data_IF_064175201694
#
_entry.id   IF_064175201694
#
_cell.length_a   1.000
_cell.length_b   1.000
_cell.length_c   1.000
_cell.angle_alpha   90.00
_cell.angle_beta   90.00
_cell.angle_gamma   90.00
#
_symmetry.space_group_name_H-M   'P 1'
#
loop_
_entity.id
_entity.type
_entity.pdbx_description
1 polymer ?
#
# COMPACT_ATOMS: atom_id res chain seq x y z
N UNK A 1 12.44 -15.58 -24.94
CA UNK A 1 11.78 -14.93 -26.33
C UNK A 1 10.03 -14.72 -25.81
N UNK A 2 9.77 -13.43 -24.44
CA UNK A 2 8.66 -13.95 -24.22
C UNK A 2 7.55 -13.12 -25.03
N UNK A 3 6.70 -13.85 -25.28
CA UNK A 3 5.60 -12.89 -26.48
C UNK A 3 5.37 -11.61 -25.68
N UNK A 4 4.94 -10.46 -26.35
CA UNK A 4 4.17 -9.30 -25.76
C UNK A 4 2.72 -9.48 -26.15
N UNK A 5 2.24 -9.58 -24.76
CA UNK A 5 0.93 -9.86 -24.63
C UNK A 5 -0.07 -9.01 -25.72
N UNK A 6 -0.74 -9.29 -26.13
CA UNK A 6 -1.79 -8.97 -27.12
C UNK A 6 -2.89 -7.83 -26.27
N UNK A 7 -2.73 -6.51 -26.62
CA UNK A 7 -3.21 -5.81 -26.37
C UNK A 7 -4.64 -5.63 -25.67
N UNK A 8 -5.25 -6.25 -26.93
CA UNK A 8 -7.04 -6.37 -26.55
C UNK A 8 -7.04 -7.56 -25.43
N UNK A 9 -5.77 -8.46 -25.62
CA UNK A 9 -6.46 -9.39 -24.17
C UNK A 9 -5.68 -9.00 -22.87
N UNK A 10 -4.80 -7.75 -22.99
CA UNK A 10 -4.16 -7.08 -21.46
C UNK A 10 -5.73 -6.39 -20.80
N UNK A 11 -6.34 -5.72 -22.02
CA UNK A 11 -7.77 -4.60 -21.23
C UNK A 11 -8.63 -5.57 -20.93
N UNK A 12 -9.17 -7.05 -21.45
CA UNK A 12 -9.70 -7.64 -21.19
C UNK A 12 -9.66 -8.70 -19.87
N UNK A 13 -8.05 -8.44 -19.57
CA UNK A 13 -8.09 -9.06 -18.59
C UNK A 13 -7.93 -8.27 -16.82
N UNK A 14 -7.68 -6.52 -17.07
CA UNK A 14 -8.00 -6.07 -16.21
C UNK A 14 -9.42 -5.82 -15.81
N UNK A 15 -10.77 -5.49 -17.08
CA UNK A 15 -11.57 -5.19 -16.59
C UNK A 15 -12.43 -6.32 -16.17
N UNK A 16 -11.85 -7.51 -16.02
CA UNK A 16 -12.50 -8.95 -15.55
C UNK A 16 -11.60 -9.14 -14.33
N UNK A 17 -10.52 -8.90 -14.36
CA UNK A 17 -9.89 -8.38 -12.45
C UNK A 17 -10.88 -7.88 -11.47
N UNK A 18 -10.78 -6.48 -12.71
CA UNK A 18 -11.80 -5.24 -11.70
C UNK A 18 -13.15 -5.73 -10.23
N UNK A 19 -13.83 -6.21 -12.15
CA UNK A 19 -15.58 -6.74 -11.54
C UNK A 19 -15.59 -8.36 -10.80
N UNK A 20 -14.18 -9.25 -10.79
CA UNK A 20 -13.97 -10.36 -10.08
C UNK A 20 -13.47 -9.83 -8.42
N UNK A 21 -13.00 -9.03 -8.31
CA UNK A 21 -12.93 -8.54 -6.90
C UNK A 21 -13.81 -7.37 -6.16
N UNK A 22 -14.51 -7.00 -6.84
CA UNK A 22 -15.94 -6.30 -6.76
C UNK A 22 -16.71 -7.55 -6.41
N UNK A 23 -16.81 -8.78 -7.05
CA UNK A 23 -17.64 -9.57 -6.73
C UNK A 23 -17.04 -10.52 -5.30
N UNK A 24 -15.98 -10.22 -5.16
CA UNK A 24 -15.73 -10.83 -3.71
C UNK A 24 -15.69 -9.79 -2.47
N UNK A 25 -16.10 -8.27 -2.83
CA UNK A 25 -16.54 -7.22 -1.43
C UNK A 25 -17.76 -7.76 -1.31
N UNK A 26 -18.22 -7.74 -2.48
CA UNK A 26 -20.20 -7.92 -1.98
C UNK A 26 -19.96 -9.66 -1.20
N UNK A 27 -19.74 -10.31 -1.38
CA UNK A 27 -19.67 -12.13 -0.36
C UNK A 27 -18.87 -11.53 1.24
N UNK A 28 -18.22 -10.61 1.34
CA UNK A 28 -17.56 -10.01 2.11
C UNK A 28 -18.55 -9.61 3.03
N UNK A 29 -19.33 -8.59 2.31
CA UNK A 29 -20.27 -7.57 3.11
C UNK A 29 -21.15 -8.84 3.39
N UNK A 30 -21.61 -9.43 2.78
CA UNK A 30 -23.04 -10.76 3.10
C UNK A 30 -22.64 -11.92 3.86
N UNK A 31 -21.36 -11.85 4.45
CA UNK A 31 -20.72 -12.51 5.23
C UNK A 31 -20.95 -12.10 6.94
N UNK A 32 -20.75 -10.92 7.07
CA UNK A 32 -20.81 -9.38 8.20
C UNK A 32 -21.94 -9.26 8.17
N UNK A 33 -23.26 -9.31 7.61
CA UNK A 33 -24.50 -8.98 7.36
C UNK A 33 -24.66 -7.24 7.32
N UNK A 34 -23.81 -6.35 7.29
CA UNK A 34 -24.01 -4.89 7.40
C UNK A 34 -22.76 -4.20 6.49
N UNK A 35 -23.04 -3.25 5.74
CA UNK A 35 -22.26 -2.40 5.07
C UNK A 35 -22.45 -0.96 5.81
N UNK A 36 -21.14 -0.27 6.86
CA UNK A 36 -20.13 -0.27 6.03
C UNK A 36 -18.78 -1.07 6.99
N UNK A 37 -19.14 -2.31 7.50
CA UNK A 37 -18.19 -3.08 8.45
C UNK A 37 -17.72 -3.90 7.95
N UNK A 38 -16.42 -4.04 7.32
CA UNK A 38 -15.79 -5.35 6.80
C UNK A 38 -14.63 -5.66 7.59
N UNK A 39 -14.82 -7.07 8.04
CA UNK A 39 -13.55 -7.83 7.97
C UNK A 39 -12.09 -8.31 7.24
N UNK A 40 -11.00 -8.16 7.27
CA UNK A 40 -10.01 -7.75 6.34
C UNK A 40 -9.75 -9.34 5.02
N UNK A 41 -10.60 -10.37 5.53
CA UNK A 41 -10.57 -11.02 4.83
C UNK A 41 -12.02 -12.42 4.93
N UNK A 42 -12.09 -13.22 4.17
CA UNK A 42 -13.35 -14.00 4.24
C UNK A 42 -13.07 -15.12 5.56
N UNK A 43 -11.72 -15.00 5.96
CA UNK A 43 -11.36 -16.43 7.45
C UNK A 43 -11.59 -14.89 8.78
N UNK A 44 -11.45 -13.95 8.49
CA UNK A 44 -12.21 -12.65 9.55
C UNK A 44 -12.99 -12.98 10.69
N UNK A 45 -12.58 -13.09 11.87
CA UNK A 45 -13.29 -13.46 12.99
C UNK A 45 -13.91 -11.99 13.26
N UNK A 46 -13.82 -10.76 12.68
CA UNK A 46 -13.77 -9.75 13.44
C UNK A 46 -13.83 -8.52 12.26
N UNK A 47 -14.66 -7.21 12.00
CA UNK A 47 -15.24 -6.07 11.61
C UNK A 47 -13.99 -5.32 11.70
N UNK A 48 -12.90 -4.83 11.48
CA UNK A 48 -12.15 -3.90 11.62
C UNK A 48 -12.82 -2.28 10.89
N UNK A 49 -12.22 -1.07 11.43
CA UNK A 49 -12.24 0.23 10.84
C UNK A 49 -11.34 0.26 9.83
N UNK A 50 -9.90 -0.07 9.72
CA UNK A 50 -9.29 -0.12 8.95
C UNK A 50 -9.78 -1.15 7.68
N UNK A 51 -10.14 -2.32 7.48
CA UNK A 51 -10.63 -3.07 6.50
C UNK A 51 -11.59 -2.49 5.91
N UNK A 52 -12.60 -1.74 6.56
CA UNK A 52 -13.99 -0.94 5.82
C UNK A 52 -13.33 0.26 4.93
N UNK A 53 -12.38 0.53 5.44
CA UNK A 53 -11.72 1.55 4.64
C UNK A 53 -10.54 1.20 3.58
N UNK A 54 -10.42 0.00 3.60
CA UNK A 54 -9.88 -0.65 2.57
C UNK A 54 -10.94 -1.21 1.64
N UNK A 55 -11.71 -1.58 2.06
CA UNK A 55 -13.09 -1.85 1.03
C UNK A 55 -13.46 -0.91 0.40
N UNK A 56 -13.82 0.52 1.31
CA UNK A 56 -14.26 1.93 0.59
C UNK A 56 -13.00 2.18 -0.42
N UNK A 57 -11.46 2.25 -0.66
CA UNK A 57 -10.75 2.39 -1.20
C UNK A 57 -11.08 1.39 -2.86
N UNK A 58 -11.08 0.21 -2.32
CA UNK A 58 -11.57 -0.52 -3.23
C UNK A 58 -12.73 -0.11 -4.94
N UNK A 59 -13.46 0.53 -3.77
CA UNK A 59 -15.07 1.07 -4.48
C UNK A 59 -14.50 2.26 -5.19
N UNK A 60 -13.76 3.29 -4.18
CA UNK A 60 -13.15 4.52 -4.95
C UNK A 60 -12.51 4.02 -6.11
N UNK A 61 -11.52 3.74 -5.90
CA UNK A 61 -10.49 2.76 -7.63
C UNK A 61 -11.08 2.44 -8.76
N UNK A 62 -12.12 1.78 -8.20
CA UNK A 62 -13.20 1.36 -9.40
C UNK A 62 -13.93 2.53 -9.65
N UNK A 63 -14.29 3.23 -9.29
CA UNK A 63 -15.22 3.64 -9.39
C UNK A 63 -16.83 3.78 -9.61
N UNK A 64 -16.58 2.54 -8.40
CA UNK A 64 -18.37 2.28 -7.93
C UNK A 64 -18.69 2.73 -7.09
N UNK A 65 -17.99 4.30 -6.07
CA UNK A 65 -18.36 4.65 -4.63
C UNK A 65 -19.22 5.72 -5.43
N UNK A 66 -19.13 6.36 -6.86
CA UNK A 66 -19.73 7.25 -7.61
C UNK A 66 -21.35 6.86 -7.64
N UNK A 67 -21.24 5.60 -7.63
CA UNK A 67 -22.74 5.02 -7.79
C UNK A 67 -23.40 4.74 -6.31
N UNK A 68 -22.77 5.14 -4.79
CA UNK A 68 -23.21 4.68 -3.73
C UNK A 68 -24.46 6.46 -3.69
N UNK A 69 -25.29 6.12 -3.11
CA UNK A 69 -26.55 7.52 -3.16
C UNK A 69 -26.26 8.30 -1.56
N UNK A 70 -26.40 9.19 -1.72
CA UNK A 70 -26.05 10.27 -1.01
C UNK A 70 -25.91 10.12 0.80
N UNK A 71 -26.93 8.89 1.05
CA UNK A 71 -27.47 8.13 2.11
C UNK A 71 -26.24 7.08 2.82
N UNK A 72 -26.03 6.59 1.33
CA UNK A 72 -24.76 5.56 1.94
C UNK A 72 -23.75 6.32 1.90
N UNK A 73 -23.39 7.23 1.26
CA UNK A 73 -21.96 8.11 1.82
C UNK A 73 -22.50 8.64 3.01
N UNK A 74 -23.35 8.95 3.76
CA UNK A 74 -23.35 9.87 4.40
C UNK A 74 -23.50 8.55 5.86
N UNK A 75 -23.71 7.32 5.85
CA UNK A 75 -23.37 6.08 6.67
C UNK A 75 -22.19 5.77 6.74
N UNK A 76 -21.52 5.52 5.70
CA UNK A 76 -20.15 5.37 6.06
C UNK A 76 -19.49 6.23 6.54
N UNK A 77 -19.84 7.70 6.25
CA UNK A 77 -19.20 8.77 6.87
C UNK A 77 -19.51 8.91 8.32
N UNK A 78 -20.45 8.69 8.91
CA UNK A 78 -20.78 8.53 9.89
C UNK A 78 -20.60 7.40 10.90
N UNK A 79 -19.92 6.17 10.17
CA UNK A 79 -19.68 4.70 10.90
C UNK A 79 -18.06 5.66 10.93
N UNK A 80 -17.12 5.42 10.01
CA UNK A 80 -16.31 6.09 10.21
C UNK A 80 -15.96 7.01 11.06
N UNK A 81 -16.49 8.24 11.66
CA UNK A 81 -16.70 9.11 12.52
C UNK A 81 -16.55 9.09 13.70
N UNK A 82 -17.92 7.97 14.06
CA UNK A 82 -17.82 6.96 15.05
C UNK A 82 -16.55 6.64 15.93
N UNK A 83 -15.70 6.47 15.48
CA UNK A 83 -14.15 5.83 15.80
C UNK A 83 -13.38 7.15 16.07
N UNK A 84 -13.61 8.66 15.76
CA UNK A 84 -12.94 9.47 16.33
C UNK A 84 -13.18 10.06 17.97
N UNK A 85 -11.73 9.77 18.30
CA UNK A 85 -12.10 10.48 19.68
C UNK A 85 -11.70 11.87 20.12
N UNK A 86 -12.41 12.61 20.44
CA UNK A 86 -13.14 14.33 20.60
C UNK A 86 -11.74 14.51 21.23
N UNK A 87 -10.64 13.96 22.38
CA UNK A 87 -9.49 14.64 22.89
C UNK A 87 -8.35 14.81 21.83
N UNK A 88 -8.09 13.82 21.44
CA UNK A 88 -6.85 13.75 20.36
C UNK A 88 -7.08 13.72 19.09
N UNK A 89 -8.56 13.37 18.49
CA UNK A 89 -8.62 13.32 17.54
C UNK A 89 -8.21 12.24 16.69
N UNK A 90 -7.51 11.17 17.17
CA UNK A 90 -7.29 10.06 16.90
C UNK A 90 -8.40 9.34 16.38
N UNK A 91 -8.52 8.36 15.12
CA UNK A 91 -9.51 7.53 15.03
C UNK A 91 -9.19 5.94 15.50
N UNK A 92 -9.73 5.45 16.96
CA UNK A 92 -9.53 4.24 17.61
C UNK A 92 -10.68 3.12 17.51
N UNK A 93 -9.92 2.28 16.83
CA UNK A 93 -10.91 0.73 16.73
C UNK A 93 -11.17 0.43 18.26
N UNK A 94 -12.35 0.18 18.37
CA UNK A 94 -12.58 -0.38 20.03
C UNK A 94 -12.31 -1.55 20.18
N UNK A 95 -12.11 -2.34 19.31
CA UNK A 95 -11.26 -3.63 19.70
C UNK A 95 -9.93 -3.54 20.06
N UNK A 96 -9.06 -2.94 19.52
CA UNK A 96 -8.02 -2.22 19.64
C UNK A 96 -7.23 -1.80 21.43
N UNK A 97 -6.36 -2.40 21.97
CA UNK A 97 -6.29 -1.75 23.05
C UNK A 97 -4.39 -1.81 23.04
N UNK A 98 -3.73 -0.62 23.61
CA UNK A 98 -2.67 -0.17 23.80
C UNK A 98 -1.65 -1.72 24.32
N UNK A 99 -2.13 -2.50 24.73
CA UNK A 99 -1.54 -4.12 25.22
C UNK A 99 -1.34 -4.75 23.96
N UNK A 100 -2.39 -4.73 23.05
CA UNK A 100 -1.86 -5.85 21.79
C UNK A 100 -1.10 -5.48 21.12
N UNK A 101 -0.02 -4.31 21.18
CA UNK A 101 0.64 -4.05 20.64
C UNK A 101 2.00 -3.54 21.57
N UNK A 102 2.25 -3.73 22.55
CA UNK A 102 3.50 -3.72 23.81
C UNK A 102 4.21 -5.06 23.14
N UNK A 103 5.57 -3.78 23.27
CA UNK A 103 6.82 -4.26 22.67
C UNK A 103 6.61 -5.05 21.16
N UNK A 104 5.96 -4.85 20.52
CA UNK A 104 5.62 -4.93 19.17
C UNK A 104 6.55 -3.56 18.23
N UNK A 105 6.93 -4.34 17.04
CA UNK A 105 7.43 -3.22 16.17
C UNK A 105 6.82 -2.04 15.96
N UNK A 106 5.52 -2.67 15.06
CA UNK A 106 4.31 -1.45 15.41
C UNK A 106 3.93 -0.99 16.72
N UNK A 107 3.93 -0.36 17.02
CA UNK A 107 3.17 0.16 18.46
C UNK A 107 2.30 0.91 18.47
N UNK A 108 1.60 1.31 19.81
CA UNK A 108 0.09 1.79 19.86
C UNK A 108 0.43 2.91 19.05
N UNK A 109 1.52 3.66 19.30
CA UNK A 109 1.38 4.99 18.14
C UNK A 109 1.01 4.71 16.81
N UNK A 110 1.79 4.08 16.54
CA UNK A 110 2.05 3.67 14.75
C UNK A 110 0.82 3.27 14.43
N UNK A 111 0.45 2.04 15.13
CA UNK A 111 -1.14 1.92 15.09
C UNK A 111 -2.24 2.64 14.98
N UNK A 112 -2.26 3.85 15.70
CA UNK A 112 -3.64 4.44 16.10
C UNK A 112 -3.34 5.53 14.74
N UNK A 113 -1.82 6.00 14.26
CA UNK A 113 -1.08 6.83 13.66
C UNK A 113 -1.94 6.60 12.16
N UNK A 114 -1.47 5.08 11.76
CA UNK A 114 -2.08 4.55 10.92
C UNK A 114 -3.45 4.49 10.57
N UNK A 115 -4.10 3.94 11.42
CA UNK A 115 -5.82 4.49 11.95
C UNK A 115 -6.29 5.36 11.50
N UNK A 116 -5.84 6.30 11.47
CA UNK A 116 -6.40 7.96 11.57
C UNK A 116 -5.77 7.84 10.27
N UNK A 117 -5.11 8.03 9.57
CA UNK A 117 -4.45 8.04 8.13
C UNK A 117 -5.74 7.56 7.26
N UNK A 118 -5.76 6.55 7.60
CA UNK A 118 -6.45 5.73 6.58
C UNK A 118 -8.06 6.20 6.91
N UNK A 119 -8.36 6.20 8.30
CA UNK A 119 -9.96 6.94 8.35
C UNK A 119 -10.16 8.42 7.88
N UNK A 120 -9.12 9.08 7.42
CA UNK A 120 -8.71 10.35 6.98
C UNK A 120 -9.24 10.23 5.09
N UNK A 121 -8.29 9.47 5.00
CA UNK A 121 -8.30 9.19 3.45
C UNK A 121 -9.46 8.67 3.15
N UNK A 122 -10.75 7.83 3.93
CA UNK A 122 -11.94 7.42 3.28
C UNK A 122 -12.86 8.61 3.47
N UNK A 123 -12.44 9.49 4.43
CA UNK A 123 -13.70 10.81 4.67
C UNK A 123 -13.44 11.27 3.37
N UNK A 124 -12.77 11.64 3.27
CA UNK A 124 -12.20 12.25 1.93
C UNK A 124 -12.52 11.63 0.45
N UNK A 125 -12.51 10.49 0.56
CA UNK A 125 -13.18 9.58 -0.59
C UNK A 125 -14.31 10.04 -1.13
N UNK A 126 -15.53 9.93 0.70
CA UNK A 126 -16.53 10.38 0.84
C UNK A 126 -17.52 11.71 0.33
N UNK A 127 -16.05 12.48 0.53
CA UNK A 127 -16.22 14.33 0.30
C UNK A 127 -16.65 14.87 1.86
N UNK A 128 -16.42 14.15 2.84
CA UNK A 128 -16.21 14.56 4.59
C UNK A 128 -15.38 14.72 4.61
N UNK A 129 -15.48 15.42 6.09
CA UNK A 129 -14.23 15.77 7.37
C UNK A 129 -14.24 15.10 8.18
N UNK A 130 -13.53 14.65 9.17
CA UNK A 130 -13.29 14.61 10.70
C UNK A 130 -14.07 15.69 11.16
N UNK A 131 -14.37 14.93 12.59
CA UNK A 131 -15.13 15.54 13.21
C UNK A 131 -14.77 16.81 14.18
N UNK A 132 -13.44 15.96 14.81
CA UNK A 132 -12.95 16.29 15.99
C UNK A 132 -11.25 17.17 15.41
N UNK A 133 -10.88 18.35 15.49
CA UNK A 133 -9.35 18.80 15.10
C UNK A 133 -8.23 17.73 15.35
N UNK A 134 -7.20 17.35 14.98
CA UNK A 134 -5.94 16.43 14.77
C UNK A 134 -5.45 16.61 15.85
N UNK A 135 -5.46 17.43 17.51
CA UNK A 135 -4.73 17.74 17.92
C UNK A 135 -3.76 16.81 18.70
N UNK A 136 -3.27 15.62 17.95
CA UNK A 136 -2.10 14.42 18.05
C UNK A 136 -1.05 14.98 17.61
N UNK A 137 -1.07 15.84 16.20
CA UNK A 137 -0.36 16.45 15.44
C UNK A 137 0.31 17.48 16.59
N UNK A 138 0.15 18.18 17.59
CA UNK A 138 0.19 19.66 18.50
C UNK A 138 1.88 19.12 18.93
N UNK A 139 2.34 18.77 19.27
CA UNK A 139 3.73 18.07 19.82
C UNK A 139 4.78 17.85 19.20
N UNK A 140 4.47 18.12 17.58
CA UNK A 140 5.21 17.83 16.27
C UNK A 140 5.50 19.08 15.64
N UNK A 141 5.04 20.12 16.05
CA UNK A 141 4.80 21.38 15.44
C UNK A 141 5.81 22.47 15.31
N UNK A 142 6.28 23.13 14.67
CA UNK A 142 7.71 23.94 14.92
C UNK A 142 9.14 23.36 14.18
N UNK A 143 9.86 24.42 13.85
CA UNK A 143 10.93 23.76 13.63
C UNK A 143 11.98 23.00 14.69
N UNK A 144 12.04 23.52 15.99
CA UNK A 144 12.66 22.51 16.90
C UNK A 144 12.05 21.52 17.26
N UNK A 145 10.51 21.41 17.35
CA UNK A 145 10.14 19.99 17.34
C UNK A 145 10.19 19.20 16.62
N UNK A 146 10.14 19.20 14.94
CA UNK A 146 10.21 18.80 14.09
C UNK A 146 11.86 18.08 14.22
N UNK A 147 12.73 18.54 14.11
CA UNK A 147 14.72 18.99 14.16
C UNK A 147 14.66 17.63 14.99
N UNK A 148 13.89 17.71 16.25
CA UNK A 148 14.55 16.66 17.66
C UNK A 148 13.83 15.47 17.04
N UNK A 149 12.37 15.50 16.52
CA UNK A 149 12.07 14.40 16.25
C UNK A 149 12.24 13.60 15.52
N UNK A 150 12.33 13.64 14.26
CA UNK A 150 13.43 13.54 12.91
C UNK A 150 14.55 12.75 13.07
N UNK A 151 15.59 14.14 13.92
CA UNK A 151 16.89 13.09 14.30
C UNK A 151 17.02 11.65 15.37
N UNK A 152 15.52 11.75 15.85
CA UNK A 152 15.54 10.94 17.02
C UNK A 152 15.00 9.56 16.49
N UNK A 153 14.75 10.21 14.69
CA UNK A 153 13.92 8.94 14.60
C UNK A 153 15.48 7.64 13.95
N UNK A 154 15.14 5.76 14.00
CA UNK A 154 15.85 5.01 13.75
C UNK A 154 15.52 4.97 11.58
N UNK A 155 16.71 5.82 11.06
CA UNK A 155 16.89 5.35 9.79
C UNK A 155 17.57 3.79 9.74
N UNK A 156 17.87 3.61 10.58
CA UNK A 156 18.33 1.90 9.96
C UNK A 156 17.13 1.10 9.64
N UNK A 157 15.94 1.52 9.92
CA UNK A 157 14.66 0.63 9.34
C UNK A 157 13.78 1.79 9.14
N UNK A 158 13.97 2.67 7.69
CA UNK A 158 13.47 3.77 7.09
C UNK A 158 11.90 3.29 6.01
N UNK A 159 11.82 1.92 5.99
CA UNK A 159 10.58 1.75 6.11
C UNK A 159 9.00 1.77 7.22
N UNK A 160 10.10 1.51 8.52
CA UNK A 160 9.21 1.48 9.63
C UNK A 160 8.63 3.00 9.71
N UNK A 161 10.03 4.12 9.77
CA UNK A 161 10.24 5.44 10.13
C UNK A 161 9.36 6.23 9.53
N UNK A 162 9.72 6.06 8.09
CA UNK A 162 8.72 6.87 6.78
C UNK A 162 7.40 6.56 7.40
N UNK A 163 6.60 5.46 7.17
CA UNK A 163 5.28 5.36 7.96
C UNK A 163 4.55 6.57 8.41
N UNK A 164 5.21 6.65 9.94
CA UNK A 164 5.57 7.75 10.60
C UNK A 164 5.13 9.64 10.39
N UNK A 165 6.42 9.29 9.37
CA UNK A 165 6.63 10.94 8.98
C UNK A 165 5.28 10.75 7.70
N UNK A 166 4.99 9.75 6.99
CA UNK A 166 3.70 10.11 6.08
C UNK A 166 2.37 10.57 6.66
N UNK A 167 2.44 9.49 8.00
CA UNK A 167 0.82 9.58 9.05
C UNK A 167 0.80 11.61 9.42
N UNK A 168 2.10 11.39 10.04
CA UNK A 168 2.38 13.17 10.45
C UNK A 168 1.75 14.33 9.22
N UNK A 169 2.89 14.19 8.12
CA UNK A 169 2.71 15.00 7.18
C UNK A 169 1.36 14.96 6.44
N UNK A 170 0.65 13.98 6.10
CA UNK A 170 -0.54 14.30 5.56
C UNK A 170 -1.64 14.62 6.64
N UNK A 171 -1.16 14.15 7.64
CA UNK A 171 -2.53 14.94 8.81
C UNK A 171 -1.87 16.82 9.00
N UNK A 172 -0.98 16.59 8.69
CA UNK A 172 -0.22 18.37 9.17
C UNK A 172 -0.78 18.96 7.74
N UNK A 173 -1.23 18.56 6.50
CA UNK A 173 -1.52 19.24 5.08
C UNK A 173 -3.49 19.13 5.59
N UNK A 174 -3.73 18.10 5.91
CA UNK A 174 -5.38 18.41 6.27
C UNK A 174 -5.81 19.47 7.53
N UNK A 175 -4.42 20.04 7.78
CA UNK A 175 -4.87 20.69 9.03
C UNK A 175 -4.31 21.91 8.94
N UNK A 176 -3.96 22.22 7.72
CA UNK A 176 -3.36 23.33 7.35
C UNK A 176 -1.80 23.65 7.85
N UNK A 177 -1.15 22.73 7.97
CA UNK A 177 0.31 22.70 8.28
C UNK A 177 1.88 22.91 7.30
N UNK A 178 1.35 23.38 6.16
CA UNK A 178 2.23 23.63 5.24
C UNK A 178 3.15 24.00 5.24
N UNK A 179 3.56 24.52 6.09
CA UNK A 179 5.35 25.11 6.43
C UNK A 179 6.18 23.72 7.43
N UNK A 180 5.46 23.23 8.29
CA UNK A 180 5.79 21.96 8.84
C UNK A 180 6.03 21.15 7.98
N UNK A 181 5.37 20.81 6.88
CA UNK A 181 5.16 19.97 5.75
C UNK A 181 6.66 20.11 4.90
N UNK A 182 6.65 21.63 4.79
CA UNK A 182 7.94 21.59 3.95
C UNK A 182 9.43 21.71 4.86
N UNK A 183 9.07 22.28 5.94
CA UNK A 183 10.05 21.98 7.06
C UNK A 183 10.43 20.36 6.92
N UNK A 184 9.48 19.61 6.54
CA UNK A 184 9.86 17.93 6.87
C UNK A 184 10.73 17.57 5.83
N UNK A 185 10.08 18.10 4.82
CA UNK A 185 10.99 17.63 3.28
C UNK A 185 12.11 17.92 2.97
N UNK A 186 12.48 19.80 3.72
CA UNK A 186 13.61 20.21 3.16
C UNK A 186 14.73 19.60 4.50
N UNK A 187 14.04 18.59 5.33
CA UNK A 187 15.43 18.06 5.85
C UNK A 187 15.40 16.50 5.24
N UNK A 188 14.66 15.89 4.63
CA UNK A 188 14.22 14.81 3.88
C UNK A 188 15.45 14.98 2.58
N UNK A 189 15.28 16.44 1.84
CA UNK A 189 16.25 16.15 0.87
C UNK A 189 17.33 16.45 1.52
N UNK A 190 18.00 16.94 2.20
CA UNK A 190 19.60 17.00 2.66
C UNK A 190 19.85 15.83 3.62
N UNK A 191 18.93 14.47 3.58
CA UNK A 191 19.44 13.46 4.09
C UNK A 191 19.15 12.29 2.63
N UNK A 192 18.96 12.36 1.32
CA UNK A 192 18.67 11.59 0.31
C UNK A 192 20.13 11.30 0.19
N UNK A 193 20.40 9.58 0.02
CA UNK A 193 21.52 9.33 -0.20
C UNK A 193 21.47 9.22 -1.80
N UNK A 194 22.70 9.96 -2.35
CA UNK A 194 23.00 10.20 -3.18
C UNK A 194 23.11 8.77 -4.55
N UNK A 195 23.95 7.76 -4.01
CA UNK A 195 24.06 6.84 -4.81
C UNK A 195 23.11 5.88 -5.01
N UNK A 196 21.96 5.83 -3.78
CA UNK A 196 20.71 5.54 -3.82
C UNK A 196 19.45 5.77 -4.29
N UNK A 197 19.63 7.09 -4.38
CA UNK A 197 18.67 7.81 -4.18
C UNK A 197 17.20 7.81 -3.03
N UNK A 198 17.84 6.79 -2.15
CA UNK A 198 17.04 6.48 -1.03
C UNK A 198 17.25 6.95 0.27
N UNK A 199 16.57 6.53 1.55
CA UNK A 199 16.92 7.00 3.00
C UNK A 199 17.44 5.84 3.48
N UNK A 200 18.37 6.37 4.69
CA UNK A 200 18.51 5.17 5.71
C UNK A 200 19.89 4.58 5.17
N UNK A 201 20.30 4.22 3.75
CA UNK A 201 21.37 3.69 3.67
C UNK A 201 22.77 3.48 4.24
N UNK A 202 23.16 4.68 4.78
CA UNK A 202 23.99 5.25 5.30
C UNK A 202 23.97 4.70 6.72
N UNK A 203 22.66 4.24 7.22
CA UNK A 203 22.93 3.66 8.17
C UNK A 203 22.24 2.10 8.23
N UNK A 204 23.24 1.76 7.05
CA UNK A 204 22.90 0.05 6.97
C UNK A 204 21.53 -0.62 6.54
N UNK A 205 20.39 0.27 6.50
CA UNK A 205 18.74 0.00 5.72
C UNK A 205 19.31 -0.99 4.38
N UNK A 206 18.72 -1.84 4.02
CA UNK A 206 18.86 -2.60 2.83
C UNK A 206 18.73 -2.03 2.06
N UNK A 207 18.68 -2.52 0.64
CA UNK A 207 17.62 -1.49 -0.73
C UNK A 207 16.43 -1.37 -0.25
N UNK A 208 15.60 -2.77 0.04
CA UNK A 208 14.42 -2.96 -0.62
C UNK A 208 13.72 -1.98 0.89
N UNK A 209 14.38 -2.31 1.92
CA UNK A 209 13.66 -1.53 3.21
C UNK A 209 13.90 -0.09 2.73
N UNK A 210 15.14 0.50 2.21
CA UNK A 210 15.03 1.80 1.72
C UNK A 210 13.90 1.63 0.90
N UNK A 211 13.97 1.49 -0.03
CA UNK A 211 12.84 1.55 -1.28
C UNK A 211 11.04 1.72 -0.62
N UNK A 212 11.44 0.75 0.40
CA UNK A 212 10.12 0.55 0.96
C UNK A 212 9.54 1.99 1.68
N UNK A 213 10.55 2.70 2.29
CA UNK A 213 11.13 3.43 3.17
C UNK A 213 10.51 4.65 1.58
N UNK A 214 11.15 4.53 0.69
CA UNK A 214 11.39 6.44 0.29
C UNK A 214 9.42 6.10 -0.88
N UNK A 215 8.84 4.85 -0.74
CA UNK A 215 8.22 5.22 -1.43
C UNK A 215 6.70 5.85 -0.79
N UNK A 216 6.85 5.47 0.57
CA UNK A 216 5.81 6.73 1.35
C UNK A 216 5.94 8.24 2.05
N UNK A 217 7.31 8.75 0.86
CA UNK A 217 7.42 10.22 0.25
C UNK A 217 7.09 10.59 -0.91
N UNK A 218 7.35 9.90 -2.00
CA UNK A 218 7.40 10.08 -3.41
C UNK A 218 5.99 10.72 -3.80
N UNK A 219 5.18 10.47 -3.49
CA UNK A 219 3.69 10.64 -3.81
C UNK A 219 3.56 11.88 -2.75
N UNK A 220 4.12 12.31 -1.76
CA UNK A 220 3.83 13.86 -1.23
C UNK A 220 4.85 14.53 -1.97
N UNK A 221 5.91 14.58 -2.44
CA UNK A 221 6.98 15.14 -3.30
C UNK A 221 6.12 16.17 -4.64
N UNK A 222 5.38 14.71 -4.71
CA UNK A 222 4.66 15.35 -6.13
C UNK A 222 3.66 16.17 -5.89
N UNK A 223 2.84 15.41 -4.88
CA UNK A 223 1.89 16.28 -4.55
C UNK A 223 1.66 18.27 -3.95
N UNK A 224 3.02 18.33 -3.62
CA UNK A 224 3.37 19.22 -3.03
C UNK A 224 4.10 20.14 -4.31
N UNK A 225 4.28 19.11 -5.42
CA UNK A 225 5.36 19.71 -6.87
C UNK A 225 6.70 20.41 -6.22
N UNK A 226 7.20 19.16 -5.74
CA UNK A 226 8.78 18.99 -5.18
C UNK A 226 9.47 18.88 -5.95
N UNK A 227 10.72 18.99 -6.45
CA UNK A 227 11.62 18.43 -7.32
C UNK A 227 12.36 17.26 -7.14
N UNK A 228 12.44 16.32 -7.73
CA UNK A 228 12.82 14.87 -7.83
C UNK A 228 14.60 14.83 -7.47
N UNK A 229 15.56 14.48 -6.65
CA UNK A 229 16.93 14.38 -6.68
C UNK A 229 17.10 12.67 -7.04
N UNK A 230 18.09 12.40 -7.71
CA UNK A 230 18.63 11.53 -7.86
C UNK A 230 17.42 10.15 -8.55
N UNK A 231 16.91 10.65 -9.45
CA UNK A 231 15.55 10.29 -10.17
C UNK A 231 16.27 9.13 -11.40
N UNK A 232 17.86 9.00 -11.69
CA UNK A 232 18.21 8.14 -12.56
C UNK A 232 18.58 6.91 -11.54
N UNK A 233 19.22 7.29 -10.46
CA UNK A 233 19.92 6.57 -8.75
C UNK A 233 18.40 5.61 -8.08
N UNK A 234 17.31 5.91 -7.93
CA UNK A 234 15.64 5.46 -8.04
C UNK A 234 15.82 4.54 -8.46
N UNK A 235 15.74 4.80 -10.25
CA UNK A 235 15.12 4.12 -11.11
C UNK A 235 16.08 2.60 -11.07
N UNK A 236 17.51 2.76 -10.84
CA UNK A 236 18.10 2.04 -10.76
C UNK A 236 18.26 1.02 -9.43
N UNK A 237 18.08 1.50 -8.35
CA UNK A 237 18.27 0.55 -7.33
C UNK A 237 16.25 0.34 -7.69
N UNK A 238 15.32 0.66 -7.49
CA UNK A 238 14.22 0.05 -8.07
C UNK A 238 14.06 -1.36 -8.43
N UNK A 239 14.93 -0.63 -10.05
CA UNK A 239 14.90 -1.98 -11.23
C UNK A 239 15.67 -3.08 -10.52
N UNK A 240 17.10 -2.84 -9.86
CA UNK A 240 17.65 -3.99 -9.44
C UNK A 240 16.76 -4.87 -8.43
N UNK A 241 15.61 -4.39 -8.08
CA UNK A 241 15.33 -5.59 -6.51
C UNK A 241 14.41 -6.12 -6.99
N UNK A 242 13.76 -6.27 -8.69
CA UNK A 242 12.67 -7.32 -9.36
C UNK A 242 13.40 -8.69 -9.44
N UNK A 243 12.76 -9.49 -8.74
CA UNK A 243 12.54 -11.00 -8.59
C UNK A 243 12.55 -11.83 -10.18
N UNK A 244 12.62 -12.84 -9.63
CA UNK A 244 13.00 -13.92 -11.29
C UNK A 244 11.17 -14.06 -11.78
N UNK A 245 10.18 -14.00 -10.92
CA UNK A 245 9.08 -13.72 -10.89
C UNK A 245 8.24 -12.50 -11.54
N UNK A 246 9.16 -11.91 -11.87
CA UNK A 246 8.49 -10.24 -11.89
C UNK A 246 8.07 -9.45 -10.73
N UNK A 247 7.74 -10.05 -9.14
CA UNK A 247 7.44 -8.92 -8.38
C UNK A 247 8.94 -8.80 -7.15
N UNK A 248 8.75 -8.09 -6.31
CA UNK A 248 9.71 -7.73 -5.46
C UNK A 248 9.78 -7.78 -3.87
N UNK A 249 9.30 -8.94 -3.72
CA UNK A 249 9.25 -9.91 -2.16
C UNK A 249 10.56 -10.64 -2.69
N UNK A 250 12.01 -11.06 -2.29
CA UNK A 250 12.98 -11.46 -2.70
C UNK A 250 12.23 -12.67 -2.28
N UNK A 251 11.24 -13.18 -1.24
CA UNK A 251 11.43 -14.95 -0.81
C UNK A 251 10.13 -15.25 -2.18
N UNK A 252 9.93 -13.91 -3.27
CA UNK A 252 9.01 -14.98 -4.09
C UNK A 252 7.77 -15.22 -3.66
N UNK A 253 7.00 -15.12 -4.79
CA UNK A 253 5.52 -15.24 -5.17
C UNK A 253 4.56 -13.91 -4.37
N UNK A 254 5.55 -12.67 -4.49
CA UNK A 254 4.54 -11.58 -4.14
C UNK A 254 4.83 -10.84 -2.75
N UNK A 255 4.83 -9.67 -2.34
CA UNK A 255 3.99 -9.04 -0.73
C UNK A 255 3.83 -7.53 -1.64
N UNK A 256 2.20 -7.47 -1.14
CA UNK A 256 1.55 -6.86 -1.76
C UNK A 256 1.87 -5.16 -2.00
N UNK A 257 2.54 -4.75 -0.45
CA UNK A 257 3.14 -4.13 -0.50
C UNK A 257 4.52 -3.42 -1.37
N UNK A 258 5.22 -4.35 -1.48
CA UNK A 258 6.42 -3.82 -2.14
C UNK A 258 6.37 -3.60 -3.18
N UNK A 259 5.37 -4.92 -3.96
CA UNK A 259 5.07 -5.15 -5.30
C UNK A 259 4.26 -3.45 -5.95
N UNK A 260 3.43 -3.23 -4.91
CA UNK A 260 3.00 -1.38 -5.41
C UNK A 260 3.72 -0.67 -5.09
N UNK A 261 4.76 -0.53 -3.74
CA UNK A 261 5.78 0.54 -3.88
C UNK A 261 7.11 0.61 -4.95
N UNK A 262 7.23 -0.32 -5.15
CA UNK A 262 7.83 -0.20 -6.75
C UNK A 262 7.20 0.16 -7.97
N UNK A 263 6.04 -0.20 -7.87
CA UNK A 263 5.65 0.06 -9.45
C UNK A 263 5.01 1.40 -9.07
N UNK A 264 4.45 2.06 -7.82
CA UNK A 264 4.05 3.59 -8.32
C UNK A 264 5.62 4.58 -8.45
N UNK A 265 7.02 3.81 -7.97
CA UNK A 265 7.55 4.62 -8.23
C UNK A 265 8.58 4.85 -9.49
N UNK A 266 8.34 3.40 -9.88
CA UNK A 266 8.80 3.22 -11.70
C UNK A 266 7.63 4.27 -12.58
N UNK A 267 6.56 3.72 -12.27
CA UNK A 267 5.35 4.58 -13.34
C UNK A 267 5.29 6.20 -12.70
N UNK A 268 6.24 6.91 -11.96
CA UNK A 268 6.24 8.22 -11.94
C UNK A 268 6.90 8.59 -12.39
N UNK A 269 8.57 8.12 -11.99
CA UNK A 269 9.43 8.48 -12.50
C UNK A 269 9.70 8.35 -14.20
N UNK A 270 9.09 7.27 -14.50
CA UNK A 270 8.91 7.15 -15.97
C UNK A 270 8.15 8.29 -16.64
N UNK A 271 7.21 8.90 -16.03
CA UNK A 271 6.44 10.59 -16.41
C UNK A 271 7.54 11.39 -16.29
N UNK A 272 8.41 11.33 -15.68
CA UNK A 272 9.28 12.64 -15.58
C UNK A 272 10.23 12.47 -16.12
N UNK A 273 11.03 11.68 -16.49
CA UNK A 273 12.49 10.75 -17.39
C UNK A 273 12.03 10.55 -18.60
N UNK A 274 12.63 9.96 -19.60
CA UNK A 274 13.18 9.10 -20.33
C UNK A 274 14.12 7.98 -19.91
N UNK A 275 14.86 8.14 -18.79
CA UNK A 275 15.77 7.07 -18.43
C UNK A 275 15.06 5.64 -18.20
N UNK A 276 16.06 5.22 -19.07
CA UNK A 276 16.03 3.71 -18.79
C UNK A 276 14.43 2.96 -18.84
N UNK A 277 13.53 3.67 -19.79
CA UNK A 277 12.24 3.86 -20.22
C UNK A 277 11.76 2.34 -20.79
N UNK A 278 13.20 1.49 -21.61
CA UNK A 278 12.52 0.44 -22.12
C UNK A 278 12.61 -0.56 -20.43
N UNK A 279 13.55 -0.44 -20.16
CA UNK A 279 13.61 -1.53 -18.73
C UNK A 279 12.43 -1.05 -18.08
N UNK A 280 11.91 -0.32 -18.14
CA UNK A 280 10.96 0.18 -17.10
C UNK A 280 9.66 -0.38 -17.20
N UNK A 281 9.83 -0.41 -18.81
CA UNK A 281 8.37 -1.36 -19.51
C UNK A 281 8.38 -2.76 -19.10
N UNK A 282 9.94 -2.78 -19.45
CA UNK A 282 9.60 -4.48 -19.42
C UNK A 282 10.17 -4.98 -18.08
N UNK A 283 10.33 -4.00 -16.76
CA UNK A 283 9.55 -4.78 -15.72
C UNK A 283 8.31 -4.26 -15.40
N UNK A 284 7.79 -3.56 -15.57
CA UNK A 284 6.29 -3.69 -15.43
C UNK A 284 5.38 -4.20 -16.27
N UNK A 285 5.32 -4.60 -17.06
CA UNK A 285 4.61 -5.53 -18.10
C UNK A 285 5.07 -7.12 -16.80
N UNK A 286 6.08 -7.38 -16.44
CA UNK A 286 6.78 -8.36 -15.84
C UNK A 286 5.49 -8.59 -14.44
N UNK A 287 5.21 -7.28 -13.84
CA UNK A 287 4.92 -6.85 -12.55
C UNK A 287 3.67 -6.93 -12.84
N UNK A 288 2.85 -6.97 -13.93
CA UNK A 288 1.32 -6.80 -14.46
C UNK A 288 0.99 -8.18 -14.71
N UNK A 289 1.55 -9.16 -15.46
CA UNK A 289 1.47 -10.37 -15.44
C UNK A 289 1.20 -11.30 -14.66
N UNK A 290 2.20 -10.90 -13.32
CA UNK A 290 2.49 -11.99 -12.08
C UNK A 290 1.26 -11.28 -11.52
N UNK A 291 1.16 -10.25 -11.33
CA UNK A 291 0.13 -9.85 -10.78
C UNK A 291 -1.18 -10.33 -10.79
N UNK A 292 -1.65 -10.48 -12.27
CA UNK A 292 -2.95 -11.08 -12.37
C UNK A 292 -2.94 -12.50 -12.29
N UNK A 293 -1.98 -13.16 -12.29
CA UNK A 293 -2.06 -14.39 -12.04
C UNK A 293 -1.47 -14.82 -10.89
N UNK A 294 -1.56 -13.61 -9.75
CA UNK A 294 -1.41 -13.99 -8.61
C UNK A 294 -3.26 -13.75 -8.05
N UNK A 295 -4.18 -13.10 -8.59
CA UNK A 295 -5.52 -13.25 -8.70
C UNK A 295 -6.11 -14.54 -8.55
N UNK A 296 -7.08 -14.64 -7.47
CA UNK A 296 -7.60 -16.14 -6.64
C UNK A 296 -8.74 -16.50 -7.69
N UNK A 297 -9.07 -17.58 -7.60
CA UNK A 297 -10.53 -18.30 -8.56
C UNK A 297 -11.15 -17.66 -7.91
N UNK A 298 -11.98 -17.07 -6.48
CA UNK A 298 -12.91 -16.00 -5.86
C UNK A 298 -12.81 -14.51 -6.07
N UNK A 299 -11.88 -14.24 -7.04
CA UNK A 299 -11.63 -12.78 -7.34
C UNK A 299 -10.75 -11.52 -6.67
N UNK A 300 -10.66 -12.59 -5.56
CA UNK A 300 -9.08 -11.65 -4.43
C UNK A 300 -8.10 -11.64 -4.88
N UNK A 301 -7.52 -10.86 -4.21
CA UNK A 301 -5.65 -10.97 -4.15
C UNK A 301 -5.30 -11.34 -2.76
N UNK A 302 -4.33 -11.89 -2.72
CA UNK A 302 -3.38 -12.44 -1.53
C UNK A 302 -2.06 -11.56 -1.73
N UNK A 303 -2.16 -11.54 -0.39
CA UNK A 303 -0.26 -10.77 0.08
C UNK A 303 0.86 -11.52 -0.88
N UNK A 304 1.05 -12.87 -0.99
CA UNK A 304 1.64 -13.55 -1.36
C UNK A 304 1.74 -15.18 -1.73
N UNK A 305 2.17 -15.76 -3.09
CA UNK A 305 1.76 -16.95 -3.43
C UNK A 305 2.87 -17.65 -3.02
N UNK A 306 3.08 -18.19 -1.97
CA UNK A 306 4.55 -18.69 -1.71
C UNK A 306 4.97 -20.52 -1.47
N UNK A 307 5.95 -20.76 -2.02
CA UNK A 307 5.99 -22.04 -2.60
C UNK A 307 5.98 -23.05 -1.18
N UNK A 308 5.74 -24.15 -1.09
CA UNK A 308 5.62 -24.74 -0.34
C UNK A 308 6.88 -24.98 0.53
N UNK A 309 7.09 -25.10 1.76
CA UNK A 309 7.93 -25.62 2.38
C UNK A 309 8.44 -26.53 1.62
N UNK A 310 9.75 -27.26 1.88
CA UNK A 310 10.43 -28.58 1.25
C UNK A 310 10.35 -29.16 2.29
N UNK A 311 9.31 -30.65 2.49
CA UNK A 311 9.67 -31.84 3.37
C UNK A 311 11.39 -32.13 3.65
N UNK A 312 11.65 -32.13 4.82
CA UNK A 312 12.44 -32.74 5.68
C UNK A 312 12.93 -34.21 4.89
N UNK A 313 14.49 -34.04 4.61
CA UNK A 313 14.51 -35.56 4.16
C UNK A 313 13.79 -36.82 5.18
N UNK A 314 13.93 -36.58 6.54
CA UNK A 314 13.38 -37.12 7.50
C UNK A 314 11.52 -37.38 7.35
N UNK A 315 10.58 -36.62 6.87
CA UNK A 315 9.12 -36.55 6.60
C UNK A 315 9.31 -37.46 5.04
N UNK A 316 10.21 -36.98 4.13
CA UNK A 316 10.11 -37.59 3.40
C UNK A 316 10.37 -39.32 3.47
N UNK A 317 11.09 -39.36 4.17
CA UNK A 317 11.33 -41.14 4.17
C UNK A 317 10.57 -41.75 5.39
N UNK A 318 9.86 -40.93 6.10
CA UNK A 318 8.50 -41.36 6.98
C UNK A 318 7.38 -41.73 6.19
N UNK A 319 7.20 -41.00 5.04
CA UNK A 319 5.60 -40.94 3.90
C UNK A 319 6.23 -41.88 3.01
N UNK A 320 7.67 -42.67 2.61
CA UNK A 320 8.01 -43.16 1.80
C UNK A 320 7.43 -44.43 2.61
N UNK A 321 7.53 -44.71 4.18
CA UNK A 321 7.53 -46.14 5.13
C UNK A 321 6.32 -46.26 5.49
N UNK A 322 5.20 -45.27 5.17
CA UNK A 322 3.92 -45.45 5.60
C UNK A 322 3.81 -44.95 7.09
N UNK A 323 4.90 -44.54 7.84
CA UNK A 323 4.99 -44.25 8.99
C UNK A 323 4.06 -43.40 9.81
N UNK A 324 3.91 -42.12 9.04
CA UNK A 324 3.12 -40.93 9.04
C UNK A 324 1.35 -41.35 9.36
N UNK A 325 0.81 -42.45 8.84
CA UNK A 325 -0.40 -43.29 8.58
C UNK A 325 -0.24 -44.06 10.08
N UNK A 326 0.74 -44.67 10.49
CA UNK A 326 0.51 -45.40 11.77
C UNK A 326 0.93 -44.60 12.70
N UNK A 327 1.75 -43.62 12.85
CA UNK A 327 2.15 -42.67 13.67
C UNK A 327 0.42 -41.33 14.43
N UNK A 328 -0.54 -41.72 12.97
CA UNK A 328 -1.60 -40.40 13.09
C UNK A 328 -0.85 -39.23 13.14
N UNK A 329 0.37 -38.72 12.31
CA UNK A 329 0.77 -37.42 12.70
C UNK A 329 0.68 -36.87 10.49
N UNK A 330 -0.17 -36.56 10.34
CA UNK A 330 0.11 -36.12 8.63
C UNK A 330 0.13 -34.92 8.87
N UNK A 331 1.46 -34.81 7.35
CA UNK A 331 1.88 -33.49 7.34
C UNK A 331 1.15 -32.30 7.38
N UNK A 332 1.15 -31.08 7.97
CA UNK A 332 0.64 -29.91 8.09
C UNK A 332 1.49 -29.04 6.91
N UNK A 333 1.13 -28.34 5.68
CA UNK A 333 1.59 -28.06 5.03
C UNK A 333 1.84 -26.02 5.93
N UNK A 334 2.98 -25.55 6.33
CA UNK A 334 2.76 -24.61 7.60
C UNK A 334 2.01 -23.13 7.01
N UNK A 335 1.07 -22.95 7.37
CA UNK A 335 0.45 -21.58 6.75
C UNK A 335 1.30 -20.58 7.28
N UNK A 336 1.60 -19.61 6.25
CA UNK A 336 2.25 -18.27 6.22
C UNK A 336 1.14 -17.59 7.04
N UNK A 337 0.94 -16.53 8.62
CA UNK A 337 0.10 -15.79 8.87
C UNK A 337 0.57 -14.29 8.76
N UNK A 338 0.08 -13.42 8.05
CA UNK A 338 0.32 -12.14 8.18
C UNK A 338 -0.69 -11.24 8.79
N UNK A 339 -0.42 -10.82 9.69
CA UNK A 339 -0.77 -9.48 10.41
C UNK A 339 -0.72 -8.73 10.40
N UNK A 340 -1.60 -7.65 9.76
CA UNK A 340 -1.89 -6.35 9.33
C UNK A 340 -1.61 -5.41 10.29
N UNK A 341 -0.43 -4.45 10.49
CA UNK A 341 0.37 -3.99 11.66
C UNK A 341 0.61 -4.43 12.96
N UNK A 342 0.71 -5.56 12.53
CA UNK A 342 1.21 -6.69 14.01
C UNK A 342 -0.08 -7.10 14.36
N UNK A 343 -1.33 -6.58 14.26
CA UNK A 343 -2.45 -6.55 15.03
C UNK A 343 -3.26 -8.01 14.66
N UNK A 344 -3.70 -8.96 15.73
CA UNK A 344 -4.14 -10.16 16.19
C UNK A 344 -5.34 -10.14 15.45
N UNK A 345 -6.01 -9.36 15.68
CA UNK A 345 -6.90 -9.26 14.72
C UNK A 345 -7.53 -9.07 13.13
N UNK A 346 -6.51 -8.81 12.91
CA UNK A 346 -6.06 -8.45 11.52
C UNK A 346 -5.34 -9.62 10.65
N UNK A 347 -5.37 -10.49 11.45
CA UNK A 347 -4.43 -11.86 10.88
C UNK A 347 -5.16 -12.47 9.86
N UNK A 348 -4.18 -12.62 9.15
CA UNK A 348 -5.15 -13.45 7.45
C UNK A 348 -3.77 -14.70 7.23
N UNK A 349 -4.16 -16.14 6.17
CA UNK A 349 -3.21 -16.30 5.56
C UNK A 349 -2.47 -15.69 4.57
N UNK A 350 -1.14 -15.55 4.53
CA UNK A 350 -0.55 -15.11 3.20
C UNK A 350 -0.55 -15.44 1.77
N UNK A 351 -1.72 -16.85 1.43
CA UNK A 351 -2.12 -17.24 -0.01
C UNK A 351 -3.60 -16.94 0.03
N UNK A 352 -4.29 -16.49 1.50
CA UNK A 352 -5.63 -16.03 1.14
C UNK A 352 -5.99 -14.71 0.52
N UNK A 353 -7.12 -14.48 0.05
CA UNK A 353 -8.23 -13.44 -0.36
C UNK A 353 -7.85 -12.26 0.86
N UNK A 354 -7.75 -10.86 0.71
CA UNK A 354 -7.74 -9.97 1.58
C UNK A 354 -7.84 -8.70 0.84
N UNK A 355 -8.75 -7.57 2.01
CA UNK A 355 -9.00 -6.65 1.08
C UNK A 355 -7.84 -5.75 1.17
N UNK A 356 -6.46 -5.28 2.13
CA UNK A 356 -5.32 -4.44 1.81
C UNK A 356 -4.90 -5.00 0.27
N UNK A 357 -4.35 -6.57 0.45
CA UNK A 357 -4.10 -6.84 -0.94
C UNK A 357 -4.36 -7.03 -2.43
N UNK A 358 -6.09 -6.98 -2.16
CA UNK A 358 -7.21 -6.68 -3.07
C UNK A 358 -6.79 -5.08 -3.99
N UNK A 359 -6.47 -3.76 -2.58
CA UNK A 359 -6.73 -2.71 -2.97
C UNK A 359 -5.02 -2.24 -3.69
N UNK A 360 -4.16 -2.92 -2.69
CA UNK A 360 -2.48 -2.72 -3.26
C UNK A 360 -2.35 -3.20 -4.65
N UNK A 361 -3.08 -4.55 -4.96
CA UNK A 361 -2.76 -5.34 -5.98
C UNK A 361 -3.47 -4.32 -7.38
N UNK A 362 -4.74 -4.37 -6.72
CA UNK A 362 -5.25 -3.24 -8.10
C UNK A 362 -5.25 -1.96 -8.27
N UNK A 363 -4.24 -1.45 -7.13
CA UNK A 363 -3.68 0.13 -8.02
C UNK A 363 -2.48 -0.22 -8.73
N UNK A 364 -1.51 -1.54 -8.28
CA UNK A 364 -0.55 -1.30 -8.67
C UNK A 364 -1.05 -1.51 -10.28
N UNK A 365 -2.00 -2.34 -10.94
CA UNK A 365 -2.66 -2.50 -12.43
C UNK A 365 -3.03 -1.24 -12.56
N UNK A 366 -3.48 -0.16 -11.96
CA UNK A 366 -4.53 0.86 -12.27
C UNK A 366 -3.16 1.43 -12.43
N UNK A 367 -2.24 1.63 -11.84
CA UNK A 367 -1.22 2.77 -11.94
C UNK A 367 -0.26 2.21 -13.25
N UNK A 368 0.03 1.14 -13.66
CA UNK A 368 0.76 0.72 -14.88
C UNK A 368 0.03 0.83 -15.96
N UNK A 369 -1.64 0.78 -15.90
CA UNK A 369 -2.30 1.11 -17.27
C UNK A 369 -2.11 2.56 -17.71
N UNK A 370 -2.02 3.39 -16.25
CA UNK A 370 -2.17 4.68 -17.03
C UNK A 370 -0.97 5.28 -18.23
N UNK A 371 0.12 4.80 -17.21
CA UNK A 371 1.57 4.89 -18.37
C UNK A 371 1.61 4.65 -19.70
N UNK A 372 1.39 3.11 -19.72
CA UNK A 372 1.26 2.13 -20.73
C UNK A 372 -0.20 1.99 -21.39
N UNK A 373 -0.61 3.16 -22.08
CA UNK A 373 -2.04 3.81 -22.74
C UNK A 373 -2.04 4.06 -23.88
N UNK A 374 -0.86 3.53 -24.74
CA UNK A 374 -0.83 3.13 -26.41
C UNK A 374 -2.10 2.03 -26.17
N UNK A 375 -2.49 1.29 -25.46
CA UNK A 375 -3.87 0.84 -25.09
C UNK A 375 -5.12 1.64 -25.04
N UNK A 376 -5.35 2.87 -24.89
CA UNK A 376 -6.52 3.39 -25.08
C UNK A 376 -8.07 2.48 -25.46
N UNK A 377 -8.14 1.54 -25.19
CA UNK A 377 -9.50 1.21 -25.96
C UNK A 377 -9.95 0.51 -24.44
N UNK A 378 -9.89 0.43 -23.51
CA UNK A 378 -10.06 0.24 -21.65
C UNK A 378 -10.81 1.39 -21.75
N UNK A 379 -12.40 0.93 -21.33
CA UNK A 379 -13.30 2.28 -20.95
C UNK A 379 -13.38 1.80 -19.26
N UNK A 380 -12.65 1.50 -18.60
CA UNK A 380 -11.93 1.52 -17.56
C UNK A 380 -11.09 2.87 -16.58
N UNK A 381 -12.14 3.46 -16.36
CA UNK A 381 -12.07 4.61 -15.74
C UNK A 381 -11.56 4.26 -13.96
N UNK A 382 -10.16 4.35 -13.97
CA UNK A 382 -9.71 4.65 -12.69
C UNK A 382 -9.87 5.61 -11.85
N UNK A 383 -10.32 6.09 -10.60
CA UNK A 383 -10.46 7.22 -9.98
C UNK A 383 -9.22 7.19 -8.65
N UNK A 384 -7.87 7.62 -8.49
CA UNK A 384 -7.12 7.77 -8.18
C UNK A 384 -7.51 8.85 -7.23
N UNK A 385 -6.39 8.34 -5.62
CA UNK A 385 -6.87 9.58 -4.59
C UNK A 385 -6.14 11.38 -5.35
N UNK A 386 -7.13 12.19 -4.80
CA UNK A 386 -7.06 12.91 -4.75
C UNK A 386 -6.16 14.21 -3.97
N UNK A 387 -6.54 13.51 -2.10
CA UNK A 387 -5.20 14.41 -1.63
C UNK A 387 -3.99 13.59 -1.34
N UNK A 388 -3.43 14.21 -0.64
CA UNK A 388 -1.76 13.58 -0.15
C UNK A 388 -1.81 12.36 0.93
N UNK A 389 -2.32 11.32 0.05
CA UNK A 389 -2.00 9.59 0.57
C UNK A 389 -1.93 9.16 -0.40
N UNK A 390 -1.84 7.93 0.39
CA UNK A 390 -1.51 6.74 -0.71
C UNK A 390 -2.26 6.25 -1.75
N UNK A 391 -2.16 6.11 -2.84
CA UNK A 391 -2.73 6.22 -4.16
C UNK A 391 -3.24 7.67 -4.93
N UNK A 392 -2.20 8.38 -4.49
CA UNK A 392 -2.48 9.51 -4.93
C UNK A 392 -2.13 9.34 -6.40
N UNK A 393 -2.43 9.77 -7.43
CA UNK A 393 -1.62 9.80 -9.01
C UNK A 393 -2.59 11.01 -9.88
N UNK A 394 -1.54 12.07 -10.64
CA UNK A 394 -2.43 12.52 -11.00
C UNK A 394 -1.78 12.88 -12.37
N UNK A 395 -1.78 12.55 -13.61
CA UNK A 395 -1.20 12.43 -14.35
C UNK A 395 -0.90 14.13 -15.39
N UNK A 396 -2.07 14.90 -15.10
CA UNK A 396 -1.96 16.30 -15.40
C UNK A 396 -0.94 17.46 -14.25
N UNK A 397 -1.09 17.10 -13.58
CA UNK A 397 0.06 17.51 -12.47
C UNK A 397 1.33 17.49 -12.53
N UNK A 398 1.28 15.85 -12.87
CA UNK A 398 2.45 15.59 -13.04
C UNK A 398 3.48 16.01 -14.73
N UNK A 399 2.84 15.94 -15.55
CA UNK A 399 3.33 16.42 -17.20
C UNK A 399 3.80 18.34 -16.60
N UNK A 400 3.28 19.04 -15.30
CA UNK A 400 3.34 20.51 -15.12
C UNK A 400 4.90 20.30 -14.62
N UNK A 401 5.09 19.46 -13.74
CA UNK A 401 7.01 19.00 -12.90
C UNK A 401 7.78 19.27 -13.95
N UNK A 402 7.47 18.18 -14.99
CA UNK A 402 8.44 18.35 -15.93
C UNK A 402 8.90 19.54 -16.75
N UNK A 403 8.27 20.19 -16.64
CA UNK A 403 8.41 21.67 -17.43
C UNK A 403 9.14 22.44 -16.62
N UNK A 404 9.36 22.20 -15.39
CA UNK A 404 10.10 23.29 -14.57
C UNK A 404 11.61 22.30 -14.20
N UNK A 405 11.90 20.83 -14.28
CA UNK A 405 12.65 20.32 -13.86
C UNK A 405 13.71 20.51 -15.40
N UNK A 406 13.05 20.44 -16.43
CA UNK A 406 13.63 20.61 -17.88
C UNK A 406 13.87 22.40 -17.92
N UNK A 407 13.84 23.28 -16.64
CA UNK A 407 14.23 24.33 -16.85
C UNK A 407 15.57 24.71 -15.56
N UNK A 408 15.81 23.94 -14.64
CA UNK A 408 17.40 24.04 -14.09
C UNK A 408 18.37 23.08 -14.47
#
# INVERSE_FOLDING_TARGET
>A
MMHNMDKDRFISLEVDSKNKLLNYLKKLESQHGWRPAYGISASAEHTTVLSSCFALFIYELTGELQQFSTSERSEWAEYLKSFQDEKSGLFLDPLAHEEDFANRKHDWQYFTWQTTFFCLSALDALGHTALFPLRFIQPYRGTTALTTWLNGLNWGDPWLESNKIMFLASSLIQSGGLEDVHFIFDWLDRHQDPQTGYWGTEQRADLLNAMAGAFHFYFLYLYLQRPFQYMEQIIDSTLSLQQPDGLYDPRGGGGACLDLDAVDILVKLSLLTDYRSEDINASLQRTCQAVLSNQRGDGSFCEAVRAEPQKSLKRRLAEIFLLDKVLKKPYRIPRFIERYAGWEKMAYGTGEGDLWSGWFRLLALALISTRYSDNKTSDTKWNFKSSAVLGWHDESRLSSVQSVAKRI
#
